data_IF_523533279614
#
_entry.id   IF_523533279614
#
_cell.length_a   1.000
_cell.length_b   1.000
_cell.length_c   1.000
_cell.angle_alpha   90.00
_cell.angle_beta   90.00
_cell.angle_gamma   90.00
#
_symmetry.space_group_name_H-M   'P 1'
#
loop_
_entity.id
_entity.type
_entity.pdbx_description
1 polymer ?
#
# COMPACT_ATOMS: atom_id res chain seq x y z
N UNK A 1 -2.89 -38.84 12.15
CA UNK A 1 -3.03 -39.46 10.71
C UNK A 1 -3.19 -37.69 10.09
N UNK A 2 -4.19 -37.54 10.46
CA UNK A 2 -4.75 -36.16 9.69
C UNK A 2 -3.71 -34.83 9.80
N UNK A 3 -2.66 -34.71 11.21
CA UNK A 3 -1.43 -33.76 10.68
C UNK A 3 -0.67 -34.22 9.50
N UNK A 4 -0.05 -35.13 9.44
CA UNK A 4 0.84 -35.88 8.59
C UNK A 4 0.10 -35.58 7.35
N UNK A 5 -1.04 -35.88 6.75
CA UNK A 5 -1.70 -35.30 5.39
C UNK A 5 -1.34 -34.13 5.10
N UNK A 6 -1.49 -33.58 5.88
CA UNK A 6 -1.59 -31.59 5.94
C UNK A 6 -0.53 -31.37 5.53
N UNK A 7 0.62 -32.30 6.10
CA UNK A 7 2.07 -31.92 5.91
C UNK A 7 2.63 -32.09 4.39
N UNK A 8 2.58 -33.02 4.26
CA UNK A 8 2.90 -34.01 2.95
C UNK A 8 2.09 -32.70 1.78
N UNK A 9 0.44 -32.51 2.13
CA UNK A 9 -0.09 -31.39 1.35
C UNK A 9 0.84 -30.31 1.13
N UNK A 10 1.18 -29.79 2.80
CA UNK A 10 2.14 -28.42 2.42
C UNK A 10 3.24 -28.33 1.62
N UNK A 11 4.39 -29.54 2.19
CA UNK A 11 5.41 -29.80 1.23
C UNK A 11 5.06 -29.76 -0.30
N UNK A 12 4.19 -31.01 -0.93
CA UNK A 12 4.28 -30.54 -2.47
C UNK A 12 3.78 -29.43 -2.69
N UNK A 13 2.78 -28.62 -2.06
CA UNK A 13 2.29 -27.03 -2.28
C UNK A 13 3.75 -26.35 -2.80
N UNK A 14 4.85 -26.48 -1.82
CA UNK A 14 5.95 -25.43 -1.35
C UNK A 14 7.04 -26.23 -2.53
N UNK A 15 7.20 -27.78 -2.96
CA UNK A 15 7.79 -28.18 -3.92
C UNK A 15 7.53 -27.72 -5.48
N UNK A 16 5.96 -27.76 -5.68
CA UNK A 16 5.41 -27.20 -6.61
C UNK A 16 5.62 -25.82 -7.24
N UNK A 17 5.73 -24.97 -6.53
CA UNK A 17 6.01 -23.67 -6.36
C UNK A 17 7.23 -23.32 -6.80
N UNK A 18 8.26 -23.81 -6.07
CA UNK A 18 9.80 -24.06 -6.44
C UNK A 18 9.96 -24.21 -7.59
N UNK A 19 9.24 -25.23 -8.10
CA UNK A 19 9.43 -25.92 -9.25
C UNK A 19 9.14 -24.58 -10.75
N UNK A 20 7.86 -24.33 -10.33
CA UNK A 20 7.30 -23.15 -11.16
C UNK A 20 8.11 -21.63 -11.04
N UNK A 21 8.64 -21.16 -10.24
CA UNK A 21 9.12 -20.54 -9.93
C UNK A 21 10.86 -20.72 -10.62
N UNK A 22 11.43 -22.31 -10.84
CA UNK A 22 12.78 -22.12 -11.65
C UNK A 22 12.44 -22.41 -12.79
N UNK A 23 11.18 -22.28 -13.18
CA UNK A 23 10.97 -22.55 -15.08
C UNK A 23 10.68 -21.22 -15.26
N UNK A 24 9.99 -20.54 -14.20
CA UNK A 24 10.06 -19.32 -15.17
C UNK A 24 10.93 -18.51 -14.66
N UNK A 25 12.23 -18.68 -13.96
CA UNK A 25 13.23 -17.63 -14.19
C UNK A 25 14.40 -18.10 -15.31
N UNK A 26 13.81 -19.79 -15.17
CA UNK A 26 15.03 -20.07 -16.72
C UNK A 26 14.28 -19.71 -18.10
N UNK A 27 12.72 -19.14 -18.08
CA UNK A 27 12.50 -18.91 -19.06
C UNK A 27 12.85 -16.98 -19.13
N UNK A 28 12.93 -16.29 -18.26
CA UNK A 28 13.49 -15.18 -17.64
C UNK A 28 14.48 -14.38 -18.06
N UNK A 29 15.70 -15.46 -17.42
CA UNK A 29 16.82 -15.06 -17.50
C UNK A 29 17.60 -15.71 -18.46
N UNK A 30 16.55 -16.75 -19.71
CA UNK A 30 17.80 -17.30 -20.67
C UNK A 30 18.23 -16.39 -21.82
N UNK A 31 19.27 -16.89 -21.42
CA UNK A 31 20.71 -16.07 -22.32
C UNK A 31 21.07 -14.50 -22.07
N UNK A 32 19.80 -14.09 -21.17
CA UNK A 32 20.49 -12.63 -20.82
C UNK A 32 21.42 -12.12 -19.94
N UNK A 33 22.68 -12.11 -20.22
CA UNK A 33 23.75 -11.11 -19.35
C UNK A 33 22.98 -10.42 -18.48
N UNK A 34 23.69 -10.44 -17.01
CA UNK A 34 23.68 -9.58 -15.87
C UNK A 34 22.96 -7.69 -16.35
N UNK A 35 23.85 -7.27 -17.51
CA UNK A 35 23.57 -6.21 -17.83
C UNK A 35 22.37 -5.95 -18.51
N UNK A 36 21.79 -6.72 -19.26
CA UNK A 36 20.72 -6.73 -19.76
C UNK A 36 19.22 -6.72 -18.61
N UNK A 37 19.67 -7.72 -17.43
CA UNK A 37 18.78 -8.19 -16.46
C UNK A 37 18.84 -6.57 -15.76
N UNK A 38 19.44 -5.48 -15.90
CA UNK A 38 19.89 -4.53 -14.86
C UNK A 38 18.99 -3.48 -15.82
N UNK A 39 19.19 -3.65 -16.93
CA UNK A 39 18.43 -2.69 -17.95
C UNK A 39 16.61 -2.94 -17.92
N UNK A 40 16.72 -4.14 -18.08
CA UNK A 40 14.82 -4.24 -17.99
C UNK A 40 14.75 -4.08 -16.62
N UNK A 41 15.49 -3.70 -15.41
CA UNK A 41 14.62 -3.75 -14.07
C UNK A 41 14.76 -1.88 -13.83
N UNK A 42 15.87 -1.50 -14.79
CA UNK A 42 15.72 0.16 -14.60
C UNK A 42 14.60 0.88 -15.63
N UNK A 43 14.42 -0.21 -16.70
CA UNK A 43 13.47 0.89 -17.80
C UNK A 43 11.73 0.27 -17.36
N UNK A 44 11.76 -1.09 -16.66
CA UNK A 44 10.47 -1.37 -15.42
C UNK A 44 10.39 -0.24 -14.59
N UNK A 45 11.33 -0.06 -13.46
CA UNK A 45 11.18 0.61 -12.94
C UNK A 45 10.77 2.45 -12.86
N UNK A 46 11.44 2.79 -13.98
CA UNK A 46 11.20 3.76 -14.74
C UNK A 46 9.97 4.18 -14.99
N UNK A 47 9.13 3.24 -16.06
CA UNK A 47 7.96 3.42 -16.55
C UNK A 47 6.79 3.00 -15.33
N UNK A 48 6.91 2.29 -14.10
CA UNK A 48 6.26 2.35 -13.11
C UNK A 48 5.70 3.98 -12.29
N UNK A 49 7.20 4.07 -11.91
CA UNK A 49 7.89 5.67 -11.32
C UNK A 49 6.57 6.77 -12.46
N UNK A 50 6.87 6.83 -13.83
CA UNK A 50 6.33 7.37 -14.59
C UNK A 50 4.86 7.24 -14.81
N UNK A 51 4.06 6.06 -14.70
CA UNK A 51 2.99 5.82 -14.45
C UNK A 51 2.08 6.12 -13.13
N UNK A 52 2.93 6.21 -12.25
CA UNK A 52 2.41 6.62 -10.68
C UNK A 52 2.01 7.67 -10.67
N UNK A 53 3.38 8.78 -11.43
CA UNK A 53 3.39 9.99 -11.35
C UNK A 53 2.35 11.03 -12.22
N UNK A 54 1.74 9.92 -13.50
CA UNK A 54 0.75 10.64 -14.06
C UNK A 54 0.06 10.35 -13.75
N UNK A 55 -0.49 8.91 -12.74
CA UNK A 55 -1.98 8.75 -12.38
C UNK A 55 -2.06 10.27 -11.04
N UNK A 56 -1.15 10.78 -10.67
CA UNK A 56 -1.36 11.52 -9.54
C UNK A 56 -1.50 12.63 -10.37
N UNK A 57 -1.13 13.43 -11.62
CA UNK A 57 -1.29 14.23 -12.08
C UNK A 57 -2.69 14.47 -12.34
N UNK A 58 -3.23 12.97 -13.04
CA UNK A 58 -4.48 12.76 -13.63
C UNK A 58 -5.90 13.12 -12.79
N UNK A 59 -5.73 12.19 -11.23
CA UNK A 59 -6.63 12.57 -10.17
C UNK A 59 -6.31 14.19 -9.83
N UNK A 60 -5.13 15.22 -9.51
CA UNK A 60 -5.25 16.08 -9.60
C UNK A 60 -5.97 17.34 -10.49
N UNK A 61 -5.89 16.72 -11.98
CA UNK A 61 -6.82 17.45 -12.85
C UNK A 61 -7.99 16.88 -12.91
N UNK A 62 -8.67 16.01 -12.64
CA UNK A 62 -10.06 15.47 -12.29
C UNK A 62 -10.54 16.25 -10.67
N UNK A 63 -9.95 16.91 -9.80
CA UNK A 63 -9.99 17.31 -8.81
C UNK A 63 -11.14 18.68 -9.20
N UNK A 64 -10.04 19.31 -10.25
CA UNK A 64 -10.64 20.45 -10.63
C UNK A 64 -11.84 20.46 -11.42
N UNK A 65 -12.63 19.46 -12.48
CA UNK A 65 -13.95 19.42 -12.64
C UNK A 65 -14.93 19.06 -11.42
N UNK A 66 -15.80 20.16 -11.11
CA UNK A 66 -16.76 19.70 -9.73
C UNK A 66 -18.01 19.14 -10.16
N UNK A 67 -17.39 17.78 -9.70
CA UNK A 67 -18.38 16.52 -10.21
C UNK A 67 -18.90 16.50 -8.77
N UNK A 68 -20.27 17.45 -8.29
CA UNK A 68 -20.97 17.50 -7.67
C UNK A 68 -20.30 17.47 -6.15
N UNK A 69 -19.38 17.37 -5.71
CA UNK A 69 -18.22 17.53 -4.55
C UNK A 69 -17.23 19.01 -4.06
N UNK A 70 -17.84 20.16 -5.05
CA UNK A 70 -17.28 20.98 -4.05
C UNK A 70 -16.04 21.77 -4.14
N UNK A 71 -15.80 22.64 -3.52
CA UNK A 71 -14.24 22.48 -3.22
C UNK A 71 -13.49 21.99 -1.75
N UNK A 72 -14.49 20.97 -1.91
CA UNK A 72 -13.70 19.41 -0.92
C UNK A 72 -13.12 18.29 -2.05
N UNK A 73 -13.59 18.53 -2.70
CA UNK A 73 -13.48 17.67 -3.95
C UNK A 73 -11.75 17.23 -3.97
N UNK A 74 -11.34 18.39 -4.20
CA UNK A 74 -9.66 18.31 -4.31
C UNK A 74 -9.00 17.90 -3.29
N UNK A 75 -9.03 18.63 -1.79
CA UNK A 75 -8.10 17.31 -0.98
C UNK A 75 -8.38 15.96 -1.01
N UNK A 76 -9.91 15.69 -0.67
CA UNK A 76 -9.89 14.04 -1.24
C UNK A 76 -9.92 13.45 -2.14
N UNK A 77 -9.78 14.23 -3.55
CA UNK A 77 -9.54 13.06 -4.46
C UNK A 77 -7.61 13.14 -4.71
N UNK A 78 -7.20 14.72 -4.40
CA UNK A 78 -5.82 14.47 -4.36
C UNK A 78 -5.34 13.08 -2.87
N UNK A 79 -6.03 13.38 -2.13
CA UNK A 79 -5.10 12.36 -0.94
C UNK A 79 -5.20 10.65 -1.60
N UNK A 80 -6.87 10.44 -2.09
CA UNK A 80 -6.91 9.46 -2.26
C UNK A 80 -6.10 9.00 -3.54
N UNK A 81 -6.05 9.97 -4.51
CA UNK A 81 -5.24 9.43 -6.08
C UNK A 81 -3.88 9.25 -5.50
N UNK A 82 -2.92 10.06 -4.70
CA UNK A 82 -2.00 9.63 -3.85
C UNK A 82 -1.55 8.68 -3.38
N UNK A 83 -2.82 7.84 -1.71
CA UNK A 83 -3.00 6.62 -1.88
C UNK A 83 -2.94 5.61 -3.00
N UNK A 84 -3.46 5.30 -4.38
CA UNK A 84 -3.93 5.01 -4.98
C UNK A 84 -2.34 4.77 -5.69
N UNK A 85 -1.62 6.35 -6.17
CA UNK A 85 -0.52 5.95 -6.91
C UNK A 85 1.09 5.24 -6.54
N UNK A 86 0.94 5.37 -4.90
CA UNK A 86 1.80 4.65 -3.86
C UNK A 86 1.44 3.19 -3.76
N UNK A 87 -0.22 3.13 -3.63
CA UNK A 87 -0.15 1.39 -3.36
C UNK A 87 -0.57 0.62 -4.75
N UNK A 88 -1.01 1.14 -6.12
CA UNK A 88 -1.15 0.31 -7.08
C UNK A 88 -0.06 -0.35 -7.45
N UNK A 89 1.39 -0.06 -7.54
CA UNK A 89 2.53 -0.53 -7.87
C UNK A 89 2.61 -1.94 -7.36
N UNK A 90 2.70 -1.41 -5.82
CA UNK A 90 2.67 -2.67 -5.10
C UNK A 90 1.65 -3.97 -5.11
N UNK A 91 0.39 -3.39 -5.28
CA UNK A 91 -0.64 -4.23 -5.51
C UNK A 91 -0.07 -5.02 -6.78
N UNK A 92 -0.30 -4.77 -8.15
CA UNK A 92 0.46 -5.05 -9.34
C UNK A 92 1.63 -6.13 -8.88
N UNK A 93 2.66 -5.97 -8.18
CA UNK A 93 3.68 -6.47 -8.10
C UNK A 93 3.33 -7.56 -7.06
N UNK A 94 2.41 -7.47 -6.06
CA UNK A 94 1.93 -8.58 -5.34
C UNK A 94 1.36 -9.49 -6.17
N UNK A 95 0.11 -9.30 -6.81
CA UNK A 95 -0.51 -10.30 -7.65
C UNK A 95 0.29 -10.57 -8.78
N UNK A 96 1.69 -10.67 -9.08
CA UNK A 96 1.85 -10.94 -10.25
C UNK A 96 3.21 -11.89 -9.33
N UNK A 97 3.61 -11.62 -8.09
CA UNK A 97 4.42 -12.61 -7.02
C UNK A 97 3.73 -13.76 -6.62
N UNK A 98 2.69 -13.56 -6.44
CA UNK A 98 1.30 -14.52 -6.40
C UNK A 98 1.39 -15.16 -7.52
N UNK A 99 1.13 -14.84 -8.68
CA UNK A 99 0.84 -15.73 -9.60
C UNK A 99 1.93 -16.83 -10.16
N UNK A 100 3.36 -16.02 -9.61
CA UNK A 100 4.62 -16.52 -9.82
C UNK A 100 4.36 -17.76 -8.60
N UNK A 101 4.06 -17.88 -8.15
CA UNK A 101 3.94 -18.80 -6.36
C UNK A 101 5.25 -18.38 -5.82
N UNK A 102 5.81 -17.12 -6.06
CA UNK A 102 7.32 -16.75 -5.59
C UNK A 102 6.57 -15.62 -4.59
N UNK A 103 6.63 -16.81 -3.14
CA UNK A 103 6.38 -16.51 -1.45
C UNK A 103 7.93 -15.35 -0.86
N UNK A 104 8.93 -15.56 -1.30
CA UNK A 104 9.86 -14.61 -1.06
C UNK A 104 9.69 -13.15 -1.45
N UNK A 105 9.07 -13.42 -3.03
CA UNK A 105 9.10 -11.53 -3.64
C UNK A 105 7.99 -11.60 -3.14
N UNK A 106 6.87 -12.59 -2.84
CA UNK A 106 5.48 -12.12 -1.77
C UNK A 106 6.03 -10.93 -0.63
N UNK A 107 6.61 -12.06 0.43
CA UNK A 107 6.91 -11.34 1.76
C UNK A 107 8.08 -10.09 1.28
N UNK A 108 9.10 -10.17 0.31
CA UNK A 108 9.58 -8.95 0.01
C UNK A 108 9.00 -7.48 -0.48
N UNK A 109 7.88 -7.67 -1.13
CA UNK A 109 7.14 -6.60 -1.68
C UNK A 109 6.38 -6.29 -0.34
N UNK A 110 5.83 -6.54 0.61
CA UNK A 110 5.21 -6.53 1.61
C UNK A 110 5.84 -5.59 2.98
N UNK A 111 6.96 -6.10 3.21
CA UNK A 111 8.03 -5.98 3.77
C UNK A 111 8.85 -4.14 3.17
N UNK A 112 9.20 -4.58 2.41
CA UNK A 112 10.04 -3.59 1.52
C UNK A 112 9.42 -2.03 1.40
N UNK A 113 7.95 -2.71 0.42
CA UNK A 113 6.94 -0.98 0.74
C UNK A 113 6.54 -0.33 1.68
N UNK A 114 6.53 -1.15 3.05
CA UNK A 114 6.11 -0.36 4.03
C UNK A 114 7.05 0.47 4.71
N UNK A 115 8.57 -0.65 4.59
CA UNK A 115 9.98 0.75 5.03
C UNK A 115 9.88 1.44 4.31
N UNK A 116 10.23 1.32 2.65
CA UNK A 116 9.91 2.33 1.63
C UNK A 116 9.04 3.54 1.93
N UNK A 117 7.51 3.09 2.59
CA UNK A 117 6.68 3.95 2.37
C UNK A 117 7.02 5.56 3.46
N UNK A 118 7.44 4.87 4.74
CA UNK A 118 7.67 5.33 6.09
C UNK A 118 8.88 5.83 5.81
N UNK A 119 9.76 5.35 5.13
CA UNK A 119 11.27 5.57 4.66
C UNK A 119 10.70 7.54 3.64
N UNK A 120 10.11 7.37 2.95
CA UNK A 120 9.68 8.62 2.23
C UNK A 120 9.19 9.52 2.97
N UNK A 121 8.18 9.41 3.85
CA UNK A 121 7.51 10.02 4.34
C UNK A 121 8.59 11.30 5.96
N UNK A 122 9.26 10.22 6.15
CA UNK A 122 10.74 10.68 6.88
C UNK A 122 11.50 11.80 6.26
N UNK A 123 11.48 11.60 5.07
CA UNK A 123 12.40 12.10 4.16
C UNK A 123 12.32 13.52 4.28
N UNK A 124 10.60 13.32 3.60
CA UNK A 124 9.65 13.98 3.21
C UNK A 124 9.35 15.39 4.59
N UNK A 125 9.46 14.91 5.38
CA UNK A 125 9.50 15.94 6.73
C UNK A 125 10.65 16.75 7.04
N UNK A 126 11.85 15.71 6.99
CA UNK A 126 12.97 16.23 7.49
C UNK A 126 13.22 17.15 6.15
N UNK A 127 12.97 17.50 4.95
CA UNK A 127 13.19 18.28 3.50
C UNK A 127 12.01 19.55 3.70
N UNK A 128 10.25 19.21 4.62
CA UNK A 128 10.02 20.61 5.09
C UNK A 128 10.40 20.98 5.97
N UNK A 129 10.79 20.71 7.14
CA UNK A 129 11.22 20.98 8.33
C UNK A 129 12.51 22.07 8.01
N UNK A 130 13.35 21.74 7.08
CA UNK A 130 14.82 22.45 6.47
C UNK A 130 13.93 23.47 5.51
N UNK A 131 12.99 23.51 5.07
CA UNK A 131 12.31 24.21 4.11
C UNK A 131 11.39 25.51 4.65
N UNK A 132 10.85 25.02 5.61
CA UNK A 132 10.01 26.00 6.54
C UNK A 132 10.04 25.69 7.94
N UNK A 133 10.96 26.97 8.59
CA UNK A 133 11.08 26.83 10.13
C UNK A 133 9.58 26.93 10.73
N UNK A 134 8.69 26.24 10.21
CA UNK A 134 7.94 26.10 11.46
C UNK A 134 7.71 24.77 11.69
N UNK A 135 7.80 24.14 13.24
CA UNK A 135 8.08 22.88 13.30
C UNK A 135 6.69 22.50 13.56
N UNK A 136 6.61 21.06 13.18
CA UNK A 136 5.31 20.34 13.02
C UNK A 136 3.70 20.20 14.41
N UNK A 137 4.87 20.49 15.45
CA UNK A 137 3.99 20.97 16.54
C UNK A 137 2.86 21.71 16.36
N UNK A 138 3.56 22.98 15.70
CA UNK A 138 2.32 24.31 15.09
C UNK A 138 1.18 23.78 14.24
N UNK A 139 1.42 22.73 13.29
CA UNK A 139 0.06 22.04 12.28
C UNK A 139 -0.60 21.34 13.85
N UNK A 140 -0.38 20.31 14.63
CA UNK A 140 -0.74 19.63 15.24
C UNK A 140 -1.89 20.63 16.69
N UNK A 141 -0.90 22.09 17.14
CA UNK A 141 -1.65 22.97 18.05
C UNK A 141 -2.20 23.98 17.59
N UNK A 142 -1.83 24.36 16.42
CA UNK A 142 -2.71 25.69 15.48
C UNK A 142 -3.82 25.60 15.41
N UNK A 143 -5.15 26.39 15.36
CA UNK A 143 -6.41 26.72 15.25
C UNK A 143 -7.23 25.65 15.39
N UNK A 144 -6.72 24.29 14.01
CA UNK A 144 -7.38 23.66 13.28
C UNK A 144 -7.26 22.67 14.32
N UNK A 145 -6.49 22.40 15.17
CA UNK A 145 -5.74 21.09 15.38
C UNK A 145 -6.85 19.59 16.35
N UNK A 146 -8.19 20.37 16.38
CA UNK A 146 -8.69 19.46 16.24
C UNK A 146 -8.88 18.19 15.51
N UNK A 147 -8.64 18.56 14.03
CA UNK A 147 -8.91 17.82 13.27
C UNK A 147 -7.82 17.25 13.21
N UNK A 148 -6.44 18.04 13.17
CA UNK A 148 -5.43 16.59 12.83
C UNK A 148 -5.02 15.77 14.11
N UNK A 149 -5.67 16.06 15.45
CA UNK A 149 -5.81 14.96 16.46
C UNK A 149 -6.34 13.91 16.39
N UNK A 150 -7.89 14.42 15.66
CA UNK A 150 -8.78 13.50 15.75
C UNK A 150 -8.20 12.67 14.03
N UNK A 151 -7.40 12.46 13.43
CA UNK A 151 -6.54 12.05 12.09
C UNK A 151 -5.54 11.56 12.44
N UNK A 152 -5.06 11.57 13.69
CA UNK A 152 -4.15 10.99 14.05
C UNK A 152 -4.72 10.17 15.26
N UNK A 153 -5.62 10.19 15.87
CA UNK A 153 -6.44 9.09 16.50
C UNK A 153 -6.82 7.89 15.47
N UNK A 154 -7.57 8.81 14.62
CA UNK A 154 -8.87 7.74 13.88
C UNK A 154 -7.22 6.50 12.82
N UNK A 155 -6.06 7.06 12.76
CA UNK A 155 -4.41 6.27 12.18
C UNK A 155 -4.81 5.50 13.55
N UNK A 156 -4.05 5.52 14.64
CA UNK A 156 -4.14 5.03 16.13
C UNK A 156 -4.94 3.96 15.67
N UNK A 157 -6.55 3.99 15.80
CA UNK A 157 -7.30 2.91 15.81
C UNK A 157 -7.16 2.06 14.21
N UNK A 158 -7.21 2.51 13.68
CA UNK A 158 -6.48 2.00 12.59
C UNK A 158 -5.80 0.92 12.48
N UNK A 159 -4.38 1.09 13.13
CA UNK A 159 -3.12 0.57 13.00
C UNK A 159 -3.38 -0.63 14.64
N UNK A 160 -3.99 -0.32 15.14
CA UNK A 160 -4.11 -1.26 16.30
C UNK A 160 -4.97 -2.48 15.81
N UNK A 161 -6.39 -1.74 15.05
CA UNK A 161 -6.96 -3.00 14.36
C UNK A 161 -6.18 -3.75 13.34
N UNK A 162 -5.37 -3.85 12.80
CA UNK A 162 -4.47 -4.51 11.80
C UNK A 162 -3.63 -4.96 12.46
N UNK A 163 -3.13 -4.47 13.46
CA UNK A 163 -2.11 -5.23 14.34
C UNK A 163 -2.75 -6.49 15.27
N UNK A 164 -4.10 -5.93 15.60
CA UNK A 164 -5.04 -6.97 16.02
C UNK A 164 -5.74 -8.27 15.41
N UNK A 165 -6.18 -7.83 14.00
CA UNK A 165 -6.35 -8.71 13.10
C UNK A 165 -4.88 -9.87 12.62
N UNK A 166 -3.65 -8.93 12.66
CA UNK A 166 -2.93 -9.96 12.20
C UNK A 166 -2.58 -10.88 13.50
N UNK A 167 -2.71 -10.99 14.50
CA UNK A 167 -2.96 -11.72 16.31
C UNK A 167 -3.46 -12.40 16.11
N UNK A 168 -4.76 -12.41 16.13
CA UNK A 168 -6.08 -12.96 15.93
C UNK A 168 -5.80 -13.48 14.46
N UNK A 169 -5.37 -14.48 13.69
CA UNK A 169 -5.52 -14.53 12.90
C UNK A 169 -6.88 -15.77 12.38
N UNK A 170 -7.59 -14.75 11.74
CA UNK A 170 -8.55 -15.44 11.43
C UNK A 170 -9.20 -16.25 10.90
N UNK A 171 -9.24 -17.26 10.26
CA UNK A 171 -9.78 -18.07 9.50
C UNK A 171 -10.80 -18.23 8.58
N UNK A 172 -11.48 -17.16 9.49
CA UNK A 172 -12.73 -16.81 8.60
C UNK A 172 -12.76 -16.15 7.83
N UNK A 173 -12.78 -16.44 6.51
CA UNK A 173 -13.24 -15.36 4.92
C UNK A 173 -14.35 -15.32 4.13
N UNK A 174 -14.61 -14.13 4.30
CA UNK A 174 -16.29 -13.95 3.75
C UNK A 174 -15.70 -13.08 2.23
N UNK A 175 -16.54 -13.74 1.14
CA UNK A 175 -15.82 -13.38 -0.09
C UNK A 175 -14.18 -13.78 -0.31
N UNK A 176 -13.48 -14.37 0.18
CA UNK A 176 -11.75 -14.16 0.41
C UNK A 176 -11.32 -13.11 0.82
N UNK A 177 -12.13 -12.54 1.80
CA UNK A 177 -11.58 -11.14 2.30
C UNK A 177 -11.81 -11.81 4.20
N UNK A 178 -10.65 -11.57 5.17
CA UNK A 178 -10.99 -11.37 6.30
C UNK A 178 -11.88 -10.59 6.83
N UNK A 179 -12.45 -10.88 8.06
CA UNK A 179 -13.53 -10.36 8.88
C UNK A 179 -12.43 -8.84 9.36
N UNK A 180 -10.86 -8.84 10.10
CA UNK A 180 -10.38 -8.06 10.25
C UNK A 180 -10.01 -6.79 9.12
N UNK A 181 -9.97 -6.83 7.87
CA UNK A 181 -10.17 -6.14 6.73
C UNK A 181 -11.34 -5.60 6.51
N UNK A 182 -12.57 -5.92 6.53
CA UNK A 182 -14.04 -5.55 6.78
C UNK A 182 -14.00 -4.52 7.57
N UNK A 183 -13.94 -5.17 9.19
CA UNK A 183 -14.07 -4.03 10.48
C UNK A 183 -12.63 -2.59 10.07
N UNK A 184 -11.40 -2.45 9.32
CA UNK A 184 -10.80 -1.89 8.84
C UNK A 184 -11.17 -0.65 7.88
N UNK A 185 -12.41 -1.55 6.70
CA UNK A 185 -12.59 -0.50 5.54
C UNK A 185 -14.15 -0.20 6.32
N UNK A 186 -15.02 -0.42 7.34
CA UNK A 186 -16.06 0.53 7.98
C UNK A 186 -15.14 1.05 8.84
N UNK A 187 -14.41 0.95 9.52
CA UNK A 187 -14.07 2.35 10.57
C UNK A 187 -13.37 3.34 9.74
N UNK A 188 -12.71 2.57 8.67
CA UNK A 188 -12.10 3.85 7.65
C UNK A 188 -13.19 4.63 7.09
N UNK A 189 -14.34 4.24 6.48
CA UNK A 189 -15.18 5.18 6.35
C UNK A 189 -15.99 5.63 6.81
N UNK A 190 -15.86 4.91 7.81
CA UNK A 190 -17.28 5.94 9.04
C UNK A 190 -15.96 6.97 9.13
N UNK A 191 -14.92 6.80 9.83
CA UNK A 191 -13.76 7.76 10.26
C UNK A 191 -13.77 8.93 8.61
N UNK A 192 -13.81 8.94 7.52
CA UNK A 192 -13.36 9.73 6.60
C UNK A 192 -14.92 10.57 6.37
N UNK A 193 -15.98 9.36 6.65
CA UNK A 193 -17.28 10.50 6.42
C UNK A 193 -17.49 11.42 8.05
N UNK A 194 -16.94 11.49 9.27
CA UNK A 194 -16.84 11.98 9.73
C UNK A 194 -15.91 12.90 9.95
N UNK A 195 -14.22 12.87 9.36
CA UNK A 195 -14.06 14.06 8.91
C UNK A 195 -14.24 14.75 7.88
N UNK A 196 -14.73 14.51 7.05
CA UNK A 196 -16.32 15.29 6.59
C UNK A 196 -17.17 16.03 6.47
N UNK A 197 -17.77 15.21 7.57
CA UNK A 197 -18.46 16.47 8.03
C UNK A 197 -18.17 17.23 9.03
N UNK A 198 -16.99 17.51 9.74
CA UNK A 198 -16.31 18.05 10.93
C UNK A 198 -15.64 19.50 10.18
N UNK A 199 -15.07 19.09 8.66
CA UNK A 199 -14.21 20.18 7.83
C UNK A 199 -14.72 20.97 7.71
N UNK A 200 -16.10 21.42 7.92
CA UNK A 200 -17.00 22.65 7.33
C UNK A 200 -16.95 23.93 8.63
#
# INVERSE_FOLDING_TARGET
MLLIFRSEKKLSLESRGREEESSVNAAVVGDAGWKTLILRLVVSAAIVVVAGYLLVVLADRLAVYPFSFGMLGHSFLGTLGLALATSLPELVVGITAIRLKNFDMVAGNIFGSNIFNIMILAVCHLCYEARYSQSFYSACVGGEGAMNLFTALLAMVLASLAIAGMMHRSRRTLLGVGWDSIAIGIVYMVGIYWLYLGGR
#
